data_IF_452977605873
#
_entry.id   IF_452977605873
#
_cell.length_a   1.000
_cell.length_b   1.000
_cell.length_c   1.000
_cell.angle_alpha   90.00
_cell.angle_beta   90.00
_cell.angle_gamma   90.00
#
_symmetry.space_group_name_H-M   'P 1'
#
loop_
_entity.id
_entity.type
_entity.pdbx_description
1 polymer ?
#
# COMPACT_ATOMS: atom_id res chain seq x y z
N UNK A 1 -7.47 15.77 1.84
CA UNK A 1 -7.09 14.63 2.53
C UNK A 1 -6.33 13.16 1.60
N UNK A 2 -5.55 12.91 1.58
CA UNK A 2 -4.63 12.03 0.79
C UNK A 2 -5.13 10.57 1.60
N UNK A 3 -4.59 9.69 0.07
CA UNK A 3 -4.56 8.04 0.11
C UNK A 3 -3.72 7.40 -0.11
N UNK A 4 -3.12 6.26 0.55
CA UNK A 4 -2.03 5.71 0.42
C UNK A 4 -2.23 4.36 -0.08
N UNK A 5 -1.94 3.70 -1.01
CA UNK A 5 -1.59 2.25 -0.88
C UNK A 5 -0.33 1.72 -0.03
N UNK A 6 -0.64 1.25 1.27
CA UNK A 6 0.07 0.25 1.80
C UNK A 6 0.35 -1.02 1.73
N UNK A 7 1.49 -1.70 1.92
CA UNK A 7 1.71 -3.22 1.74
C UNK A 7 2.13 -3.59 2.34
N UNK A 8 2.03 -5.24 2.77
CA UNK A 8 2.96 -5.92 3.99
C UNK A 8 4.38 -5.54 3.44
N UNK A 9 5.48 -5.45 4.54
CA UNK A 9 6.52 -5.82 4.12
C UNK A 9 7.52 -6.97 3.57
N UNK A 10 6.97 -7.99 4.49
CA UNK A 10 7.41 -8.99 4.65
C UNK A 10 6.16 -9.52 4.55
N UNK A 11 6.02 -10.64 3.65
CA UNK A 11 4.61 -11.38 3.27
C UNK A 11 3.89 -12.08 4.66
N UNK A 12 2.69 -12.16 5.12
CA UNK A 12 1.96 -12.49 6.20
C UNK A 12 2.87 -12.01 7.44
N UNK A 13 3.02 -10.92 7.65
CA UNK A 13 3.45 -10.61 9.03
C UNK A 13 3.23 -9.23 9.00
N UNK A 14 1.93 -8.79 9.55
CA UNK A 14 1.47 -7.72 9.46
C UNK A 14 1.07 -6.33 10.41
N UNK A 15 2.74 -6.66 10.75
CA UNK A 15 2.79 -5.51 11.72
C UNK A 15 3.66 -4.58 10.68
N UNK A 16 4.53 -4.79 9.97
CA UNK A 16 5.00 -3.37 9.00
C UNK A 16 4.22 -3.18 7.56
N UNK A 17 3.89 -2.53 7.89
CA UNK A 17 3.57 -1.48 6.21
C UNK A 17 4.11 -0.57 5.99
N UNK A 18 4.34 -0.62 4.58
CA UNK A 18 5.36 0.31 3.42
C UNK A 18 4.14 0.41 2.89
N UNK A 19 4.87 1.89 1.76
CA UNK A 19 4.07 2.69 0.41
C UNK A 19 4.66 2.16 -0.12
N UNK A 20 6.00 1.66 -0.45
CA UNK A 20 6.82 0.88 -1.26
C UNK A 20 8.13 0.27 -0.62
N UNK A 21 7.71 -0.71 -1.42
CA UNK A 21 9.33 -1.73 -0.79
C UNK A 21 10.72 -1.29 -1.41
N UNK A 22 10.87 -0.89 -2.74
CA UNK A 22 12.25 -0.46 -3.00
C UNK A 22 12.20 0.87 -3.45
N UNK A 23 13.13 1.88 -2.79
CA UNK A 23 13.39 3.43 -3.13
C UNK A 23 13.42 3.48 -4.78
N UNK A 24 12.82 2.94 -5.75
CA UNK A 24 12.95 3.04 -6.85
C UNK A 24 11.42 2.72 -7.12
N UNK A 25 10.70 1.97 -6.46
CA UNK A 25 9.17 1.74 -6.97
C UNK A 25 8.08 3.35 -6.49
N UNK A 26 6.95 3.30 -7.31
CA UNK A 26 6.29 4.66 -6.98
C UNK A 26 5.17 4.24 -5.95
N UNK A 27 5.16 5.20 -5.33
CA UNK A 27 4.48 5.39 -4.19
C UNK A 27 2.86 5.80 -4.74
N UNK A 28 2.06 5.04 -4.20
CA UNK A 28 0.64 4.93 -4.65
C UNK A 28 0.29 6.03 -3.80
N UNK A 29 -0.73 7.04 -4.45
CA UNK A 29 -1.35 8.20 -3.75
C UNK A 29 -2.34 8.55 -4.23
N UNK A 30 -3.63 8.75 -4.09
CA UNK A 30 -4.84 9.33 -4.18
C UNK A 30 -5.59 10.56 -3.79
N UNK A 31 -5.85 11.23 -4.09
CA UNK A 31 -7.20 12.31 -3.06
C UNK A 31 -8.83 11.59 -2.84
N UNK A 32 -8.61 10.82 -3.80
CA UNK A 32 -9.50 9.75 -3.21
C UNK A 32 -9.49 8.60 -2.85
N UNK A 33 -10.25 7.67 -1.78
CA UNK A 33 -10.65 6.69 -1.10
C UNK A 33 -10.97 5.35 -2.44
N UNK A 34 -11.83 6.02 -3.11
CA UNK A 34 -12.16 4.75 -3.71
C UNK A 34 -10.78 4.18 -4.75
N UNK A 35 -10.46 5.11 -5.23
CA UNK A 35 -9.17 5.22 -6.37
C UNK A 35 -7.82 4.22 -5.89
N UNK A 36 -7.51 4.60 -4.55
CA UNK A 36 -6.82 4.23 -3.88
C UNK A 36 -7.03 2.80 -3.50
N UNK A 37 -8.44 2.19 -3.08
CA UNK A 37 -8.81 0.86 -2.74
C UNK A 37 -8.99 -0.23 -4.04
N UNK A 38 -9.47 0.77 -4.91
CA UNK A 38 -9.51 -0.20 -6.31
C UNK A 38 -7.68 0.17 -7.07
N UNK A 39 -6.83 0.50 -6.54
CA UNK A 39 -5.50 0.41 -6.95
C UNK A 39 -4.84 -0.98 -6.19
N UNK A 40 -5.50 -0.49 -4.78
CA UNK A 40 -4.61 -1.91 -3.77
C UNK A 40 -5.32 -3.36 -4.23
N UNK A 41 -6.85 -2.92 -4.15
CA UNK A 41 -7.18 -4.30 -5.05
C UNK A 41 -6.44 -5.10 -6.21
N UNK A 42 -5.93 -4.17 -6.99
CA UNK A 42 -5.88 -4.51 -8.62
C UNK A 42 -3.69 -5.12 -8.43
N UNK A 43 -3.40 -4.26 -6.92
CA UNK A 43 -2.06 -4.96 -6.41
C UNK A 43 -2.38 -6.02 -5.87
N UNK A 44 -3.23 -6.23 -5.32
CA UNK A 44 -3.51 -7.34 -4.60
C UNK A 44 -3.42 -8.66 -5.59
N UNK A 45 -4.06 -8.54 -6.33
CA UNK A 45 -4.89 -9.72 -7.85
C UNK A 45 -3.71 -9.97 -8.35
N UNK A 46 -2.47 -8.86 -8.79
CA UNK A 46 -1.51 -9.03 -9.12
C UNK A 46 -0.31 -9.96 -8.68
N UNK A 47 -0.40 -10.18 -7.22
CA UNK A 47 0.83 -10.28 -6.60
C UNK A 47 0.59 -11.91 -6.62
N UNK A 48 1.95 -12.25 -6.30
CA UNK A 48 1.57 -13.91 -6.34
C UNK A 48 2.56 -14.26 -4.78
N UNK A 49 3.04 -13.37 -4.02
CA UNK A 49 3.76 -13.70 -2.75
C UNK A 49 2.63 -14.07 -1.76
N UNK A 50 1.93 -13.56 -1.48
CA UNK A 50 0.42 -13.55 -0.82
C UNK A 50 0.47 -12.24 0.02
N UNK A 51 1.49 -11.60 -0.19
CA UNK A 51 1.51 -9.74 0.42
C UNK A 51 0.00 -9.67 0.52
N UNK A 52 -0.21 -8.89 1.70
CA UNK A 52 -1.71 -8.39 1.48
C UNK A 52 -1.40 -6.79 1.05
N UNK A 53 -2.37 -5.75 0.74
CA UNK A 53 -2.11 -4.67 0.38
C UNK A 53 -3.74 -3.71 0.75
N UNK A 54 -3.88 -2.62 1.28
CA UNK A 54 -4.91 -1.80 1.78
C UNK A 54 -4.52 -0.46 1.38
N UNK A 55 -5.43 0.05 1.30
CA UNK A 55 -5.34 1.69 0.89
C UNK A 55 -5.91 2.11 2.61
N UNK A 56 -5.01 3.21 2.17
CA UNK A 56 -5.35 4.16 4.08
C UNK A 56 -4.77 5.14 4.04
N UNK A 57 -5.13 6.20 4.86
CA UNK A 57 -5.09 7.59 4.90
C UNK A 57 -3.48 7.85 5.22
N UNK A 58 -2.98 9.02 4.45
CA UNK A 58 -1.93 9.02 4.74
C UNK A 58 -1.81 9.95 6.13
N UNK A 59 -0.70 8.99 6.81
CA UNK A 59 -0.65 9.68 8.21
C UNK A 59 1.46 9.81 8.25
N UNK A 60 1.44 11.20 9.79
CA UNK A 60 2.39 11.22 9.90
C UNK A 60 3.37 10.06 10.19
N UNK A 61 4.47 9.28 10.02
CA UNK A 61 5.11 8.27 10.60
C UNK A 61 4.95 7.17 9.94
N UNK A 62 4.47 7.26 9.10
CA UNK A 62 4.13 5.85 7.55
C UNK A 62 5.71 6.05 7.50
N UNK A 63 5.93 4.53 7.43
CA UNK A 63 6.90 3.77 6.64
C UNK A 63 7.48 4.20 5.27
N UNK A 64 7.84 4.37 4.32
CA UNK A 64 8.08 4.81 3.07
C UNK A 64 9.19 3.76 2.13
#
# INVERSE_FOLDING_TARGET
>A
MKYIVLMEFIPGVDQIWVARLNPEDPIYEYDNLEECETKAAELQAADTTGRLYKASEEQEGVTY
#
